data_IF_080146760194
#
_entry.id   IF_080146760194
#
_cell.length_a   1.000
_cell.length_b   1.000
_cell.length_c   1.000
_cell.angle_alpha   90.00
_cell.angle_beta   90.00
_cell.angle_gamma   90.00
#
_symmetry.space_group_name_H-M   'P 1'
#
loop_
_entity.id
_entity.type
_entity.pdbx_description
1 polymer ?
#
# COMPACT_ATOMS: atom_id res chain seq x y z
N UNK A 1 5.82 20.88 -12.66
CA UNK A 1 5.03 20.48 -12.50
C UNK A 1 4.73 19.02 -11.73
N UNK A 2 4.76 18.38 -10.90
CA UNK A 2 4.64 17.27 -10.44
C UNK A 2 2.96 16.90 -10.75
N UNK A 3 2.68 16.19 -12.07
CA UNK A 3 1.21 15.36 -12.10
C UNK A 3 0.77 14.48 -10.85
N UNK A 4 0.08 15.16 -9.84
CA UNK A 4 -0.66 14.43 -9.06
C UNK A 4 -0.77 12.95 -9.67
N UNK A 5 -0.22 12.12 -9.35
CA UNK A 5 -0.32 11.00 -9.29
C UNK A 5 -1.37 10.53 -8.69
N UNK A 6 -2.33 9.58 -9.88
CA UNK A 6 -3.92 8.97 -8.75
C UNK A 6 -3.29 8.38 -7.20
N UNK A 7 -4.11 8.09 -6.17
CA UNK A 7 -3.72 7.13 -5.38
C UNK A 7 -3.66 5.33 -5.99
N UNK A 8 -2.79 4.78 -5.74
CA UNK A 8 -2.97 3.28 -5.93
C UNK A 8 -3.58 2.50 -5.55
N UNK A 9 -4.29 1.33 -5.79
CA UNK A 9 -5.17 0.72 -4.51
C UNK A 9 -4.59 -0.60 -5.25
N UNK A 10 -4.12 -1.04 -3.80
CA UNK A 10 -4.03 -2.62 -3.53
C UNK A 10 -4.90 -3.17 -3.15
N UNK A 11 -5.21 -4.44 -4.00
CA UNK A 11 -6.73 -5.30 -3.46
C UNK A 11 -5.86 -6.87 -3.16
N UNK A 12 -6.16 -6.71 -1.82
CA UNK A 12 -5.59 -8.36 -1.24
C UNK A 12 -4.34 -7.89 -0.54
N UNK A 13 -3.73 -8.10 0.32
CA UNK A 13 -2.09 -7.64 0.95
C UNK A 13 -2.06 -9.12 1.72
N UNK A 14 -2.16 -10.07 1.22
CA UNK A 14 -2.02 -11.32 1.67
C UNK A 14 0.28 -11.55 1.08
N UNK A 15 0.04 -12.98 0.80
CA UNK A 15 2.05 -12.94 0.84
C UNK A 15 2.62 -11.80 -0.50
N UNK A 16 1.80 -12.22 -1.49
CA UNK A 16 1.91 -11.50 -3.12
C UNK A 16 1.88 -9.84 -2.39
N UNK A 17 0.70 -9.43 -2.49
CA UNK A 17 0.92 -8.06 -2.16
C UNK A 17 1.34 -7.09 -1.50
N UNK A 18 1.44 -7.89 -0.10
CA UNK A 18 2.66 -7.24 0.89
C UNK A 18 4.18 -7.16 0.24
N UNK A 19 4.59 -8.44 -0.31
CA UNK A 19 5.68 -8.16 -0.99
C UNK A 19 6.08 -7.21 -2.11
N UNK A 20 4.89 -7.20 -3.00
CA UNK A 20 5.27 -5.86 -4.09
C UNK A 20 4.77 -5.10 -3.49
N UNK A 21 3.96 -4.25 -2.51
CA UNK A 21 3.69 -3.52 -1.37
C UNK A 21 5.29 -2.35 -0.86
N UNK A 22 6.20 -3.39 -0.34
CA UNK A 22 7.52 -3.48 0.28
C UNK A 22 8.42 -3.22 -0.85
N UNK A 23 8.56 -4.13 -2.02
CA UNK A 23 9.11 -3.45 -3.19
C UNK A 23 8.93 -2.68 -3.75
N UNK A 24 8.21 -2.38 -3.72
CA UNK A 24 7.87 -0.64 -4.71
C UNK A 24 8.45 0.42 -3.61
N UNK A 25 8.02 0.76 -2.33
CA UNK A 25 8.60 1.33 -1.23
C UNK A 25 9.47 1.21 -1.21
N UNK A 26 10.68 0.13 -1.16
CA UNK A 26 11.95 0.13 -0.97
C UNK A 26 12.18 0.58 -2.09
N UNK A 27 12.09 0.48 -3.43
CA UNK A 27 12.84 1.05 -4.52
C UNK A 27 12.06 2.57 -4.92
N UNK A 28 11.32 2.96 -4.44
CA UNK A 28 11.33 4.26 -4.10
C UNK A 28 10.52 5.05 -5.63
N UNK A 29 9.79 4.05 -6.14
CA UNK A 29 8.28 3.40 -6.95
C UNK A 29 7.47 4.23 -6.88
N UNK A 30 6.78 4.26 -5.70
CA UNK A 30 5.88 5.16 -5.29
C UNK A 30 5.88 5.79 -3.39
N UNK A 31 5.39 6.80 -3.06
CA UNK A 31 5.12 7.10 -1.73
C UNK A 31 4.24 6.19 -1.01
N UNK A 32 4.55 6.16 0.08
CA UNK A 32 2.94 5.83 1.23
C UNK A 32 2.22 6.56 1.00
N UNK A 33 1.75 7.72 0.93
CA UNK A 33 0.31 8.63 0.52
C UNK A 33 -0.05 8.36 -0.80
N UNK A 34 0.71 7.80 -1.64
CA UNK A 34 0.35 7.57 -2.89
C UNK A 34 -0.39 6.15 -2.79
N UNK A 35 -0.69 5.26 -1.82
CA UNK A 35 -0.76 3.97 -1.54
C UNK A 35 -1.98 3.73 -0.75
N UNK A 36 -3.07 3.03 -1.10
CA UNK A 36 -4.26 2.37 -0.25
C UNK A 36 -4.36 0.99 -0.54
N UNK A 37 -4.81 0.33 0.83
CA UNK A 37 -4.58 -1.03 0.90
C UNK A 37 -5.91 -1.61 1.44
N UNK A 38 -6.68 -2.50 0.72
CA UNK A 38 -7.67 -2.93 1.73
C UNK A 38 -7.57 -4.78 1.08
N UNK A 39 -7.75 -5.43 2.61
CA UNK A 39 -7.42 -6.83 2.53
C UNK A 39 -9.43 -7.14 3.06
N UNK A 40 -9.56 -8.58 2.14
CA UNK A 40 -10.96 -8.76 3.08
C UNK A 40 -10.49 -9.26 4.12
N UNK A 41 -9.44 -9.92 4.94
CA UNK A 41 -9.01 -9.90 6.14
C UNK A 41 -8.62 -8.47 6.80
N UNK A 42 -8.98 -7.75 7.85
CA UNK A 42 -9.03 -6.32 8.29
C UNK A 42 -7.26 -6.07 8.87
N UNK A 43 -7.31 -7.52 9.78
CA UNK A 43 -5.52 -7.12 10.21
C UNK A 43 -4.69 -7.24 9.63
N UNK A 44 -4.49 -8.40 8.42
CA UNK A 44 -3.20 -7.82 8.06
C UNK A 44 -3.05 -6.56 6.87
N UNK A 45 -4.28 -5.80 6.54
CA UNK A 45 -4.25 -4.26 5.82
C UNK A 45 -3.87 -3.35 7.16
N UNK A 46 -4.05 -3.55 8.29
CA UNK A 46 -3.77 -2.51 9.46
C UNK A 46 -2.39 -3.15 9.66
N UNK A 47 -1.72 -4.25 9.79
CA UNK A 47 -0.51 -4.50 10.16
C UNK A 47 0.41 -4.01 8.94
N UNK A 48 0.34 -4.07 7.43
CA UNK A 48 0.93 -3.72 6.52
C UNK A 48 0.60 -1.87 6.60
N UNK A 49 -0.28 -1.09 6.66
CA UNK A 49 -0.12 0.08 6.99
C UNK A 49 0.66 0.37 8.33
N UNK A 50 0.49 -0.34 9.34
CA UNK A 50 1.49 0.27 10.61
C UNK A 50 2.75 0.28 10.15
N UNK A 51 2.95 -0.37 9.68
CA UNK A 51 4.59 -1.16 9.04
C UNK A 51 5.10 0.03 8.50
N UNK A 52 4.10 1.03 7.20
CA UNK A 52 5.23 1.19 6.66
C UNK A 52 3.89 3.44 5.90
N UNK A 53 3.09 3.47 7.21
CA UNK A 53 2.43 4.34 7.36
C UNK A 53 1.62 4.32 5.78
N UNK A 54 0.63 3.75 5.32
CA UNK A 54 -0.26 3.38 4.41
C UNK A 54 -1.74 3.70 4.79
N UNK A 55 -2.54 4.23 3.94
CA UNK A 55 -4.06 4.23 4.15
C UNK A 55 -4.24 3.05 3.73
N UNK A 56 -5.37 2.48 4.94
CA UNK A 56 -6.71 1.19 4.75
C UNK A 56 -7.71 2.02 4.04
N UNK A 57 -7.95 1.25 2.86
CA UNK A 57 -9.50 1.85 2.28
C UNK A 57 -10.40 0.73 3.18
N UNK A 58 -11.89 1.19 3.05
CA UNK A 58 -12.96 0.49 3.58
C UNK A 58 -13.08 -0.83 2.69
#
# INVERSE_FOLDING_TARGET
MTTACRPLAVLGVGAMGSALVRAWLGAQVVTAADLRVHDPAPDRAAALAADYGLTVAP
#
